data_IF_909109259581
#
_entry.id   IF_909109259581
#
_cell.length_a   1.000
_cell.length_b   1.000
_cell.length_c   1.000
_cell.angle_alpha   90.00
_cell.angle_beta   90.00
_cell.angle_gamma   90.00
#
_symmetry.space_group_name_H-M   'P 1'
#
loop_
_entity.id
_entity.type
_entity.pdbx_description
1 polymer ?
#
# COMPACT_ATOMS: atom_id res chain seq x y z
N UNK A 1 -48.73 24.99 7.31
CA UNK A 1 -48.56 24.73 5.78
C UNK A 1 -49.34 23.18 5.61
N UNK A 2 -49.70 23.01 4.51
CA UNK A 2 -50.88 22.34 4.39
C UNK A 2 -49.90 21.15 3.21
N UNK A 3 -49.65 19.49 3.20
CA UNK A 3 -49.15 18.88 2.21
C UNK A 3 -50.29 18.71 1.75
N UNK A 4 -50.13 18.02 0.42
CA UNK A 4 -50.47 17.66 -0.40
C UNK A 4 -49.37 16.63 -1.38
N UNK A 5 -49.87 15.50 -1.46
CA UNK A 5 -49.48 14.52 -2.28
C UNK A 5 -50.03 14.51 -3.91
N UNK A 6 -49.74 14.16 -4.67
CA UNK A 6 -50.60 13.75 -5.95
C UNK A 6 -49.80 11.86 -6.57
N UNK A 7 -50.08 11.33 -6.12
CA UNK A 7 -50.10 9.90 -6.63
C UNK A 7 -50.54 10.18 -8.04
N UNK A 8 -49.90 9.10 -9.05
CA UNK A 8 -50.71 9.06 -10.33
C UNK A 8 -50.26 7.47 -10.41
N UNK A 9 -51.80 6.88 -11.09
CA UNK A 9 -51.24 5.22 -11.18
C UNK A 9 -52.39 5.35 -11.93
N UNK A 10 -51.73 4.92 -13.09
CA UNK A 10 -52.85 4.31 -14.49
C UNK A 10 -52.00 2.69 -14.79
N UNK A 11 -52.81 1.59 -14.06
CA UNK A 11 -52.64 0.37 -14.87
C UNK A 11 -53.84 0.38 -16.03
N UNK A 12 -53.00 -0.45 -16.69
CA UNK A 12 -53.98 -0.90 -18.15
C UNK A 12 -53.19 -1.24 -19.34
N UNK A 13 -53.52 -2.70 -19.53
CA UNK A 13 -53.60 -3.22 -21.26
C UNK A 13 -53.00 -4.96 -20.84
N UNK A 14 -53.41 -6.20 -20.28
CA UNK A 14 -53.41 -7.60 -20.78
C UNK A 14 -53.71 -7.60 -22.30
N UNK A 15 -52.46 -8.61 -23.03
CA UNK A 15 -53.01 -9.01 -24.21
C UNK A 15 -51.90 -10.45 -24.05
N UNK A 16 -51.74 -11.54 -23.57
CA UNK A 16 -51.10 -12.57 -23.94
C UNK A 16 -51.48 -13.28 -25.22
N UNK A 17 -50.95 -13.56 -26.14
CA UNK A 17 -51.04 -14.53 -27.02
C UNK A 17 -50.31 -15.73 -27.02
N UNK A 18 -50.24 -16.76 -27.38
CA UNK A 18 -49.49 -18.22 -27.10
C UNK A 18 -48.88 -18.60 -28.95
N UNK A 19 -47.86 -19.04 -29.36
CA UNK A 19 -47.51 -19.38 -30.35
C UNK A 19 -48.19 -20.58 -31.43
N UNK A 20 -47.68 -21.11 -32.68
CA UNK A 20 -46.72 -21.97 -32.12
C UNK A 20 -45.34 -22.09 -33.45
N UNK A 21 -44.54 -22.47 -33.04
CA UNK A 21 -42.82 -23.10 -33.15
C UNK A 21 -42.86 -23.17 -35.18
N UNK A 22 -41.62 -22.46 -35.38
CA UNK A 22 -40.80 -23.62 -36.60
C UNK A 22 -39.36 -23.64 -36.38
N UNK A 23 -38.70 -24.30 -35.84
CA UNK A 23 -37.45 -24.11 -36.39
C UNK A 23 -36.97 -23.61 -37.73
N UNK A 24 -35.85 -22.64 -37.60
CA UNK A 24 -34.72 -22.13 -38.24
C UNK A 24 -33.88 -21.43 -37.57
N UNK A 25 -32.40 -22.34 -38.08
CA UNK A 25 -31.03 -22.11 -38.37
C UNK A 25 -30.76 -20.44 -37.45
N UNK A 26 -30.14 -20.19 -36.24
CA UNK A 26 -28.82 -19.35 -36.45
C UNK A 26 -28.18 -19.82 -35.62
N UNK A 27 -27.24 -21.06 -36.41
CA UNK A 27 -25.74 -21.43 -36.01
C UNK A 27 -24.94 -20.56 -36.30
N UNK A 28 -24.61 -18.87 -35.70
CA UNK A 28 -23.83 -18.56 -36.10
C UNK A 28 -22.75 -18.76 -34.34
N UNK A 29 -21.57 -19.68 -34.28
CA UNK A 29 -20.49 -19.43 -34.22
C UNK A 29 -19.84 -17.86 -33.43
N UNK A 30 -19.95 -18.01 -32.44
CA UNK A 30 -19.40 -17.55 -31.33
C UNK A 30 -17.46 -18.11 -31.57
N UNK A 31 -17.16 -17.91 -32.76
CA UNK A 31 -15.73 -17.57 -32.67
C UNK A 31 -15.19 -16.01 -32.68
N UNK A 32 -14.41 -15.86 -31.79
CA UNK A 32 -13.20 -15.33 -31.30
C UNK A 32 -12.81 -15.51 -29.68
N UNK A 33 -12.55 -16.31 -29.63
CA UNK A 33 -11.68 -16.77 -28.05
C UNK A 33 -10.57 -15.42 -28.06
N UNK A 34 -10.04 -14.77 -29.55
CA UNK A 34 -9.32 -13.26 -30.08
C UNK A 34 -9.60 -12.28 -28.69
N UNK A 35 -11.11 -11.97 -28.77
CA UNK A 35 -11.67 -10.49 -27.55
C UNK A 35 -11.26 -10.59 -26.68
N UNK A 36 -10.89 -12.11 -25.68
CA UNK A 36 -10.77 -11.92 -24.21
C UNK A 36 -9.18 -11.72 -24.07
N UNK A 37 -8.34 -12.00 -25.10
CA UNK A 37 -6.81 -11.98 -24.58
C UNK A 37 -6.45 -10.41 -25.11
N UNK A 38 -6.88 -9.84 -26.46
CA UNK A 38 -7.05 -8.83 -26.58
C UNK A 38 -7.50 -7.37 -25.18
N UNK A 39 -8.67 -7.64 -24.53
CA UNK A 39 -9.42 -6.87 -23.45
C UNK A 39 -8.43 -7.19 -22.43
N UNK A 40 -8.21 -8.76 -22.18
CA UNK A 40 -6.59 -8.61 -20.91
C UNK A 40 -5.73 -7.78 -21.17
N UNK A 41 -4.96 -7.96 -22.62
CA UNK A 41 -3.88 -7.57 -23.22
C UNK A 41 -3.50 -5.65 -22.79
N UNK A 42 -5.07 -5.38 -22.67
CA UNK A 42 -5.31 -3.73 -22.75
C UNK A 42 -5.72 -3.59 -21.74
N UNK A 43 -6.50 -4.35 -20.53
CA UNK A 43 -6.76 -4.20 -19.00
C UNK A 43 -5.30 -4.14 -18.30
N UNK A 44 -4.36 -5.12 -18.57
CA UNK A 44 -2.76 -5.26 -18.59
C UNK A 44 -1.88 -4.54 -18.89
N UNK A 45 -1.69 -3.99 -19.99
CA UNK A 45 -1.29 -2.36 -20.47
C UNK A 45 -1.77 -1.26 -19.71
N UNK A 46 -3.29 -0.84 -19.42
CA UNK A 46 -3.56 -0.04 -18.91
C UNK A 46 -3.04 -0.21 -17.76
N UNK A 47 -2.65 -1.40 -16.72
CA UNK A 47 -2.43 -1.81 -15.67
C UNK A 47 -0.70 -0.70 -15.38
N UNK A 48 0.09 -0.56 -16.67
CA UNK A 48 1.31 -0.33 -17.01
C UNK A 48 1.57 0.92 -16.80
N UNK A 49 0.56 1.97 -16.45
CA UNK A 49 0.20 3.43 -16.61
C UNK A 49 -0.16 3.97 -15.14
N UNK A 50 -0.25 3.26 -14.12
CA UNK A 50 -1.30 3.68 -12.88
C UNK A 50 -0.04 4.68 -12.48
N UNK A 51 -0.55 5.55 -12.28
CA UNK A 51 0.78 6.62 -11.39
C UNK A 51 0.93 6.46 -10.01
N UNK A 52 2.33 6.90 -9.79
CA UNK A 52 2.93 6.24 -8.11
C UNK A 52 1.59 6.15 -7.14
N UNK A 53 0.97 7.18 -7.05
CA UNK A 53 0.06 6.94 -5.55
C UNK A 53 -0.89 6.01 -6.22
N UNK A 54 -1.16 6.05 -6.87
CA UNK A 54 -2.48 5.19 -7.59
C UNK A 54 -2.16 3.94 -7.26
N UNK A 55 -0.64 3.42 -7.18
CA UNK A 55 0.08 2.06 -7.29
C UNK A 55 -0.56 1.80 -5.95
N UNK A 56 0.48 2.94 -4.91
CA UNK A 56 0.40 2.91 -3.27
C UNK A 56 -1.13 2.34 -2.76
N UNK A 57 -1.75 3.24 -3.83
CA UNK A 57 -3.92 3.34 -2.88
C UNK A 57 -4.00 1.67 -3.37
N UNK A 58 -3.67 1.21 -4.27
CA UNK A 58 -4.24 -0.35 -4.82
C UNK A 58 -3.33 -1.09 -4.32
N UNK A 59 -2.59 -0.84 -3.41
CA UNK A 59 -1.26 -1.78 -2.84
C UNK A 59 -0.49 -3.42 -4.13
N UNK A 60 -0.18 -2.11 -5.32
CA UNK A 60 0.54 -2.46 -6.41
C UNK A 60 1.75 -2.23 -6.13
N UNK A 61 2.85 -3.50 -7.19
CA UNK A 61 3.75 -3.23 -7.56
C UNK A 61 4.48 -1.97 -8.01
N UNK A 62 5.41 -1.60 -7.48
CA UNK A 62 6.33 0.01 -7.64
C UNK A 62 7.41 -0.36 -8.49
N UNK A 63 6.71 -0.01 -9.72
CA UNK A 63 8.82 0.03 -10.69
C UNK A 63 9.51 1.09 -9.83
N UNK A 64 10.97 0.77 -9.99
CA UNK A 64 12.07 0.84 -9.72
C UNK A 64 12.09 2.19 -10.25
N UNK A 65 11.54 2.88 -11.79
CA UNK A 65 11.34 3.93 -12.37
C UNK A 65 10.65 4.93 -11.45
N UNK A 66 9.51 4.37 -10.71
CA UNK A 66 8.35 5.48 -10.02
C UNK A 66 9.14 5.43 -9.10
N UNK A 67 9.90 5.00 -8.11
CA UNK A 67 10.68 5.19 -6.67
C UNK A 67 11.44 6.00 -6.69
N UNK A 68 12.13 6.24 -8.06
CA UNK A 68 13.84 6.74 -8.39
C UNK A 68 12.57 8.31 -8.28
N UNK A 69 12.03 7.85 -9.07
CA UNK A 69 10.87 9.11 -9.36
C UNK A 69 10.46 9.90 -8.57
N UNK A 70 9.92 9.75 -7.56
CA UNK A 70 9.23 9.61 -6.52
C UNK A 70 10.09 10.25 -5.01
N UNK A 71 11.02 9.46 -4.98
CA UNK A 71 11.49 9.02 -3.57
C UNK A 71 12.78 9.69 -3.36
N UNK A 72 13.18 9.76 -2.37
CA UNK A 72 14.96 9.99 -2.01
C UNK A 72 15.38 9.26 -1.02
N UNK A 73 15.19 7.59 -1.53
CA UNK A 73 16.13 6.26 -1.50
C UNK A 73 17.57 6.21 -1.47
N UNK A 74 18.27 5.79 -0.85
CA UNK A 74 19.42 5.48 -1.14
C UNK A 74 19.92 4.89 -2.54
N UNK A 75 20.12 4.90 -3.46
CA UNK A 75 20.63 4.23 -4.49
C UNK A 75 20.87 2.84 -4.38
N UNK A 76 21.25 2.52 -3.04
CA UNK A 76 21.70 1.28 -2.57
C UNK A 76 20.21 0.35 -3.01
N UNK A 77 19.05 0.78 -2.42
CA UNK A 77 18.28 0.10 -2.52
C UNK A 77 17.47 -0.38 -3.84
N UNK A 78 18.07 0.12 -4.89
CA UNK A 78 17.16 -0.23 -6.17
C UNK A 78 18.97 -1.24 -6.83
N UNK A 79 19.58 -1.43 -6.23
CA UNK A 79 20.93 -2.03 -6.77
C UNK A 79 21.53 -3.48 -5.77
N UNK A 80 20.70 -3.59 -4.57
CA UNK A 80 21.24 -4.60 -3.73
C UNK A 80 20.72 -5.75 -4.37
N UNK A 81 19.88 -6.10 -5.40
CA UNK A 81 19.27 -7.64 -5.67
C UNK A 81 18.59 -7.60 -7.21
N UNK A 82 18.75 -8.65 -7.61
CA UNK A 82 18.02 -8.50 -8.89
C UNK A 82 16.45 -8.53 -9.03
N UNK A 83 16.39 -9.35 -7.74
CA UNK A 83 14.77 -9.95 -6.98
C UNK A 83 14.20 -8.61 -6.24
N UNK A 84 14.73 -7.43 -6.25
CA UNK A 84 13.93 -6.22 -5.46
C UNK A 84 12.89 -5.87 -6.04
N UNK A 85 11.62 -5.85 -5.03
CA UNK A 85 10.20 -5.54 -5.03
C UNK A 85 9.90 -4.59 -4.39
N UNK A 86 9.46 -3.57 -4.79
CA UNK A 86 8.95 -2.35 -3.81
C UNK A 86 7.20 -2.67 -4.09
N UNK A 87 6.38 -2.42 -3.08
CA UNK A 87 4.72 -2.55 -2.74
C UNK A 87 4.38 -1.55 -2.30
N UNK A 88 3.00 -1.03 -3.22
CA UNK A 88 2.03 0.24 -2.15
C UNK A 88 1.69 -0.67 -0.76
N UNK A 89 1.72 -0.36 0.31
CA UNK A 89 1.15 -0.19 1.58
C UNK A 89 -0.38 0.27 1.71
N UNK A 90 0.07 1.53 2.18
CA UNK A 90 -1.01 3.09 2.95
C UNK A 90 -0.68 4.23 2.47
N UNK A 91 -1.74 4.73 2.12
CA UNK A 91 -1.49 6.23 1.93
C UNK A 91 -2.84 7.24 2.56
N UNK A 92 -2.19 7.98 3.42
CA UNK A 92 -3.05 8.97 4.21
C UNK A 92 -2.45 10.08 4.22
N UNK A 93 -3.49 10.84 4.48
CA UNK A 93 -3.41 12.77 4.67
C UNK A 93 -3.18 13.37 5.98
N UNK A 94 -1.55 14.17 6.58
CA UNK A 94 -1.60 14.55 7.70
C UNK A 94 -1.56 15.46 7.55
N UNK A 95 -2.76 16.49 8.47
CA UNK A 95 -2.84 18.10 8.34
C UNK A 95 -3.60 18.18 7.62
N UNK A 96 -3.71 17.68 6.30
CA UNK A 96 -4.17 17.86 5.03
C UNK A 96 -3.28 18.63 4.16
N UNK A 97 -2.07 19.47 4.61
CA UNK A 97 -1.08 19.59 4.09
C UNK A 97 0.03 18.56 3.42
N UNK A 98 0.27 17.57 3.56
CA UNK A 98 1.35 16.44 3.78
C UNK A 98 0.56 15.09 3.51
N UNK A 99 1.12 14.45 2.50
CA UNK A 99 0.59 13.33 1.84
C UNK A 99 1.42 12.08 2.90
N UNK A 100 0.92 11.33 3.64
CA UNK A 100 2.01 10.25 3.83
C UNK A 100 2.12 8.73 3.23
N UNK A 101 2.98 7.94 2.68
CA UNK A 101 2.77 6.94 1.62
C UNK A 101 4.14 5.85 2.49
N UNK A 102 3.27 4.86 2.91
CA UNK A 102 4.13 3.53 2.95
C UNK A 102 4.46 2.53 2.18
N UNK A 103 5.48 2.37 1.57
CA UNK A 103 6.23 1.48 0.64
C UNK A 103 6.50 0.34 1.29
N UNK A 104 6.25 -0.80 0.98
CA UNK A 104 6.74 -1.87 1.46
C UNK A 104 8.50 -2.41 0.44
N UNK A 105 9.30 -3.07 1.18
CA UNK A 105 10.68 -3.13 -0.15
C UNK A 105 10.98 -4.96 0.39
N UNK A 106 11.22 -5.64 -0.30
CA UNK A 106 12.06 -6.47 -0.35
C UNK A 106 13.12 -7.24 -1.28
N UNK A 107 14.35 -7.30 -0.47
CA UNK A 107 15.29 -7.63 -1.58
C UNK A 107 15.22 -9.16 -1.87
N UNK A 108 14.13 -9.90 -2.02
CA UNK A 108 13.29 -10.95 -2.66
C UNK A 108 13.97 -12.15 -2.42
N UNK A 109 15.28 -11.84 -0.31
CA UNK A 109 16.13 -12.61 -0.36
C UNK A 109 15.07 -12.80 0.72
N UNK A 110 15.58 -11.98 2.09
CA UNK A 110 15.70 -12.19 3.55
C UNK A 110 15.32 -11.00 4.19
N UNK A 111 15.34 -10.10 3.29
CA UNK A 111 15.13 -8.87 4.06
C UNK A 111 14.07 -8.00 3.55
N UNK A 112 12.84 -7.74 4.51
CA UNK A 112 11.44 -7.15 4.30
C UNK A 112 11.83 -5.75 5.35
N UNK A 113 11.37 -4.75 4.32
CA UNK A 113 11.74 -3.42 5.05
C UNK A 113 10.09 -2.42 4.63
N UNK A 114 9.90 -1.71 5.32
CA UNK A 114 8.83 -0.65 5.33
C UNK A 114 9.72 0.73 5.34
N UNK A 115 8.79 1.90 4.92
CA UNK A 115 9.17 3.02 4.56
C UNK A 115 8.43 4.30 4.70
N UNK A 116 8.05 5.06 5.07
CA UNK A 116 6.92 6.09 5.46
C UNK A 116 8.18 6.74 4.57
N UNK A 117 7.28 7.76 3.53
CA UNK A 117 7.47 9.29 2.64
C UNK A 117 6.57 10.06 2.94
N UNK A 118 7.01 11.51 3.27
CA UNK A 118 6.29 12.46 3.64
C UNK A 118 6.42 12.94 2.14
N UNK A 119 5.42 13.66 1.49
CA UNK A 119 4.80 14.36 0.12
C UNK A 119 4.02 15.63 0.23
N UNK A 120 5.09 17.16 0.74
CA UNK A 120 3.86 17.93 0.50
C UNK A 120 2.62 17.65 -0.37
N UNK A 121 1.15 17.93 -0.07
CA UNK A 121 0.09 18.18 -1.01
C UNK A 121 0.16 18.15 -2.63
N UNK A 122 0.88 18.85 -3.13
CA UNK A 122 1.00 19.14 -4.09
C UNK A 122 2.60 19.27 -5.27
N UNK A 123 3.45 18.10 -3.97
CA UNK A 123 4.90 17.47 -4.79
C UNK A 123 4.55 15.95 -5.12
N UNK A 124 4.78 15.89 -6.42
CA UNK A 124 5.10 14.59 -6.58
C UNK A 124 6.31 13.89 -6.27
N UNK A 125 7.28 14.58 -5.35
CA UNK A 125 8.18 14.04 -4.80
C UNK A 125 8.62 14.01 -3.44
N UNK A 126 9.10 13.48 -2.73
CA UNK A 126 8.90 13.30 -1.26
C UNK A 126 10.10 14.14 -0.50
N UNK A 127 10.05 14.67 0.26
CA UNK A 127 11.01 15.65 0.87
C UNK A 127 11.53 14.99 2.01
N UNK A 128 11.24 14.08 2.43
CA UNK A 128 11.61 13.41 3.80
C UNK A 128 10.86 11.63 3.88
N UNK A 129 11.93 10.78 4.47
CA UNK A 129 11.07 9.64 4.81
C UNK A 129 12.05 8.84 6.07
N UNK A 130 10.89 8.05 6.30
CA UNK A 130 11.91 7.29 7.50
C UNK A 130 11.28 5.75 7.75
N UNK A 131 12.59 4.68 7.76
CA UNK A 131 12.54 3.28 7.73
C UNK A 131 11.63 3.07 9.02
N UNK A 132 10.23 2.21 9.33
CA UNK A 132 9.64 2.33 9.79
C UNK A 132 9.29 0.79 10.28
N UNK A 133 9.96 -0.13 9.32
CA UNK A 133 9.71 -1.52 9.47
C UNK A 133 10.26 -2.16 9.22
N UNK A 134 11.69 -2.74 9.96
CA UNK A 134 12.88 -3.98 9.76
C UNK A 134 12.56 -5.52 9.91
N UNK A 135 12.56 -6.23 8.86
CA UNK A 135 12.69 -7.72 9.28
C UNK A 135 13.60 -8.54 8.76
N UNK A 136 15.13 -8.64 8.90
CA UNK A 136 15.82 -9.63 7.60
C UNK A 136 15.89 -10.70 8.51
N UNK A 137 16.31 -11.81 7.72
CA UNK A 137 17.31 -13.25 8.43
C UNK A 137 18.27 -12.57 9.68
N UNK A 138 17.92 -13.56 10.30
CA UNK A 138 18.75 -12.88 12.15
C UNK A 138 20.00 -14.07 11.45
N UNK A 139 21.34 -13.77 11.47
CA UNK A 139 22.60 -14.73 11.65
C UNK A 139 22.18 -14.81 13.19
N UNK A 140 21.85 -15.85 14.02
CA UNK A 140 21.36 -16.70 15.03
C UNK A 140 22.92 -16.51 15.77
N UNK A 141 24.16 -16.61 15.60
CA UNK A 141 25.17 -16.34 16.25
C UNK A 141 25.33 -15.43 16.38
N UNK A 142 24.66 -13.84 16.19
CA UNK A 142 24.78 -12.40 16.81
C UNK A 142 23.64 -12.05 16.98
N UNK A 143 23.51 -10.55 17.39
CA UNK A 143 22.61 -10.02 17.37
C UNK A 143 21.62 -9.59 16.44
N UNK A 144 20.15 -9.86 17.20
CA UNK A 144 19.74 -9.42 15.92
C UNK A 144 18.24 -8.65 15.99
N UNK A 145 18.15 -7.93 15.13
CA UNK A 145 16.95 -6.45 15.51
C UNK A 145 15.82 -6.75 14.65
N UNK A 146 14.39 -6.43 14.97
CA UNK A 146 13.23 -6.22 13.90
C UNK A 146 12.99 -4.55 14.65
N UNK A 147 12.60 -3.94 13.80
CA UNK A 147 11.66 -2.42 13.82
C UNK A 147 10.13 -3.22 13.22
N UNK A 148 9.23 -2.77 14.61
CA UNK A 148 7.93 -2.77 14.10
C UNK A 148 7.70 -1.10 14.54
N UNK A 149 6.45 -0.72 13.26
CA UNK A 149 5.23 0.52 14.13
C UNK A 149 4.19 0.54 13.95
N UNK A 150 3.86 1.77 14.90
CA UNK A 150 2.52 1.61 15.31
C UNK A 150 2.13 2.72 15.07
N UNK A 151 0.66 3.34 14.33
CA UNK A 151 0.14 4.94 14.61
C UNK A 151 -0.45 4.96 15.77
N UNK A 152 -0.14 6.12 16.85
CA UNK A 152 -0.66 6.28 18.00
C UNK A 152 -1.79 7.77 17.71
N UNK A 153 -1.65 8.54 16.28
CA UNK A 153 -2.17 9.43 15.72
C UNK A 153 -2.06 9.88 14.20
N UNK A 154 -3.12 10.69 13.42
CA UNK A 154 -2.74 11.31 12.01
C UNK A 154 -1.33 11.85 12.55
N UNK A 155 -0.97 12.22 13.56
CA UNK A 155 0.63 12.40 13.01
C UNK A 155 1.23 12.03 13.61
N UNK A 156 1.11 11.24 14.62
CA UNK A 156 2.31 10.50 15.34
C UNK A 156 2.46 8.84 15.40
N UNK A 157 3.30 8.66 15.47
CA UNK A 157 3.62 7.29 15.57
C UNK A 157 4.87 6.30 16.21
N UNK A 158 5.01 5.16 16.54
CA UNK A 158 5.74 4.72 17.22
C UNK A 158 6.40 3.63 17.01
N UNK A 159 7.65 3.37 16.89
CA UNK A 159 9.05 2.51 16.58
C UNK A 159 9.15 1.57 17.72
N UNK A 160 9.15 0.28 17.47
CA UNK A 160 9.17 -0.60 18.57
C UNK A 160 10.51 -1.47 17.91
N UNK A 161 11.14 -1.08 18.79
CA UNK A 161 12.56 -1.92 18.10
C UNK A 161 13.19 -3.07 19.56
N UNK A 162 12.90 -4.47 18.94
CA UNK A 162 13.77 -5.31 19.58
C UNK A 162 14.99 -5.74 19.80
N UNK A 163 15.76 -6.32 20.11
CA UNK A 163 17.07 -6.44 19.96
C UNK A 163 16.69 -8.24 20.71
N UNK A 164 17.30 -8.99 20.17
CA UNK A 164 17.24 -10.28 20.37
C UNK A 164 18.89 -10.72 20.50
N UNK A 165 19.05 -11.17 21.41
CA UNK A 165 20.34 -11.65 22.02
C UNK A 165 21.28 -13.21 20.87
N UNK A 166 22.24 -13.73 20.61
CA UNK A 166 22.45 -14.48 20.28
C UNK A 166 21.97 -16.07 20.67
N UNK A 167 21.61 -17.20 19.85
CA UNK A 167 20.78 -17.86 20.05
C UNK A 167 22.07 -18.98 21.48
N UNK A 168 22.78 -19.00 21.29
CA UNK A 168 23.89 -19.42 23.08
C UNK A 168 24.01 -18.57 24.02
N UNK A 169 23.13 -17.44 23.66
CA UNK A 169 22.91 -16.58 25.21
C UNK A 169 21.64 -16.24 25.31
N UNK A 170 20.41 -16.89 25.06
CA UNK A 170 19.05 -16.58 25.12
C UNK A 170 18.54 -17.23 25.94
N UNK A 171 19.11 -18.11 26.54
CA UNK A 171 18.80 -18.76 28.34
C UNK A 171 19.33 -17.58 29.27
N UNK A 172 20.15 -16.56 29.38
CA UNK A 172 20.92 -15.87 29.86
C UNK A 172 20.60 -14.57 29.60
N UNK A 173 20.52 -13.97 28.27
CA UNK A 173 20.08 -12.57 28.21
C UNK A 173 18.49 -12.54 27.71
N UNK A 174 17.73 -11.83 28.04
CA UNK A 174 16.24 -11.18 27.69
C UNK A 174 16.61 -9.88 26.75
N UNK A 175 15.41 -10.69 25.59
CA UNK A 175 14.83 -9.62 25.06
C UNK A 175 15.23 -7.93 25.28
N UNK A 176 15.02 -7.08 24.55
CA UNK A 176 15.40 -5.64 24.83
C UNK A 176 14.50 -5.01 23.92
N UNK A 177 13.10 -4.30 24.26
CA UNK A 177 12.68 -3.80 23.68
C UNK A 177 12.81 -1.76 23.77
N UNK A 178 12.93 -1.37 22.79
CA UNK A 178 12.91 -0.04 22.89
C UNK A 178 11.88 0.52 21.73
N UNK A 179 11.27 1.44 22.79
CA UNK A 179 10.18 2.35 21.95
C UNK A 179 10.55 3.72 21.78
N UNK A 180 10.83 3.97 20.54
CA UNK A 180 10.83 5.40 19.81
C UNK A 180 9.49 5.98 19.68
N UNK A 181 9.02 7.42 20.21
CA UNK A 181 8.12 8.00 19.96
C UNK A 181 8.13 9.24 18.92
N UNK A 182 7.23 9.06 17.52
CA UNK A 182 7.49 10.14 16.81
C UNK A 182 6.37 10.68 16.24
N UNK A 183 7.12 12.34 16.18
CA UNK A 183 5.69 13.16 15.59
C UNK A 183 5.94 13.65 14.36
N UNK A 184 4.97 13.72 13.30
CA UNK A 184 5.17 14.66 11.78
C UNK A 184 4.56 16.02 12.08
N UNK A 185 5.40 16.95 12.45
CA UNK A 185 5.49 18.26 12.72
C UNK A 185 4.72 19.55 11.52
N UNK A 186 4.12 20.35 11.99
CA UNK A 186 3.52 21.27 10.81
C UNK A 186 4.19 21.76 9.41
N UNK A 187 5.34 21.55 9.88
CA UNK A 187 6.58 21.91 8.61
C UNK A 187 7.06 20.64 8.32
N UNK A 188 6.46 19.56 8.17
CA UNK A 188 6.59 18.50 7.62
C UNK A 188 7.85 17.44 8.56
N UNK A 189 8.43 17.96 9.18
CA UNK A 189 9.42 16.89 9.66
C UNK A 189 9.34 15.66 10.61
N UNK A 190 9.39 14.97 10.07
CA UNK A 190 9.32 13.90 11.80
C UNK A 190 10.72 13.66 12.46
N UNK A 191 9.69 14.17 13.85
CA UNK A 191 10.79 14.60 15.02
C UNK A 191 10.70 13.75 16.02
N UNK A 192 11.54 12.88 16.65
CA UNK A 192 11.60 11.99 17.66
C UNK A 192 11.05 12.61 19.26
N UNK A 193 9.98 12.33 19.62
CA UNK A 193 9.86 12.98 20.99
C UNK A 193 10.61 12.57 22.24
N UNK A 194 10.95 13.01 22.97
CA UNK A 194 11.43 12.45 23.85
C UNK A 194 10.44 11.69 25.32
N UNK A 195 10.84 10.35 24.95
CA UNK A 195 9.87 9.81 26.32
C UNK A 195 10.72 10.35 27.54
N UNK A 196 9.68 11.23 29.08
CA UNK A 196 10.20 11.39 29.95
C UNK A 196 10.43 10.28 30.48
N UNK A 197 10.34 8.94 29.91
CA UNK A 197 10.30 7.96 30.92
C UNK A 197 11.19 7.04 30.64
N UNK A 198 12.41 6.95 31.30
CA UNK A 198 13.09 5.75 31.96
C UNK A 198 12.74 5.54 32.99
N UNK A 199 11.97 4.24 33.25
CA UNK A 199 12.07 3.51 34.71
C UNK A 199 12.84 2.33 34.04
#
# INVERSE_FOLDING_TARGET
MKLCYVLILVCGGFACNSGPSEKDQIRHEISSVDNVEEILVETLSKARAVNFFDSVYLQMDLSTEQMISHTNLDTSFYTRSENILFTGDTAFMVRKTYKAVIVAYSDGLVCQQKFIFLFNRDSLYSHLFKEIFTQCDADLSRYYETTDFKFTSDTSFELIKKRYPPEDKQEKEKEKTEISKFIITADGRIVATRDRSSK
#
